data_IF_816642739037
#
_entry.id   IF_816642739037
#
_cell.length_a   1.000
_cell.length_b   1.000
_cell.length_c   1.000
_cell.angle_alpha   90.00
_cell.angle_beta   90.00
_cell.angle_gamma   90.00
#
_symmetry.space_group_name_H-M   'P 1'
#
loop_
_entity.id
_entity.type
_entity.pdbx_description
1 polymer ?
#
# COMPACT_ATOMS: atom_id res chain seq x y z
N UNK A 1 -2.16 25.84 -17.65
CA UNK A 1 -2.44 24.30 -16.94
C UNK A 1 -1.72 23.53 -17.93
N UNK A 2 -0.73 22.30 -17.63
CA UNK A 2 0.03 21.18 -18.27
C UNK A 2 -1.64 20.51 -19.07
N UNK A 3 -1.71 20.33 -20.32
CA UNK A 3 -2.48 20.14 -20.99
C UNK A 3 -2.74 18.59 -21.17
N UNK A 4 -1.72 17.73 -20.65
CA UNK A 4 -2.01 16.21 -20.86
C UNK A 4 -0.99 15.78 -20.22
N UNK A 5 -1.31 15.18 -18.89
CA UNK A 5 -1.05 13.96 -17.91
C UNK A 5 -1.73 12.65 -18.93
N UNK A 6 -0.43 12.31 -19.32
CA UNK A 6 0.07 10.74 -19.96
C UNK A 6 0.18 10.11 -19.03
N UNK A 7 -0.75 8.82 -18.30
CA UNK A 7 -0.48 7.78 -17.46
C UNK A 7 0.56 6.76 -18.35
N UNK A 8 0.95 6.71 -18.77
CA UNK A 8 1.71 5.69 -19.79
C UNK A 8 3.17 6.37 -19.85
N UNK A 9 3.42 7.69 -19.90
CA UNK A 9 4.27 8.29 -19.58
C UNK A 9 4.99 8.61 -18.15
N UNK A 10 3.95 8.83 -17.43
CA UNK A 10 3.95 9.03 -15.96
C UNK A 10 4.72 7.47 -15.52
N UNK A 11 4.28 6.11 -16.00
CA UNK A 11 4.44 5.00 -15.77
C UNK A 11 6.18 4.91 -16.24
N UNK A 12 6.45 5.21 -17.55
CA UNK A 12 7.67 5.07 -17.92
C UNK A 12 8.49 5.67 -17.38
N UNK A 13 8.26 6.72 -16.71
CA UNK A 13 8.98 7.85 -16.35
C UNK A 13 9.58 7.11 -14.34
N UNK A 14 8.36 6.44 -13.79
CA UNK A 14 8.41 6.35 -12.66
C UNK A 14 9.45 4.62 -13.20
N UNK A 15 9.45 4.04 -13.95
CA UNK A 15 10.21 2.77 -13.96
C UNK A 15 11.41 3.15 -14.56
N UNK A 16 11.51 4.28 -14.96
CA UNK A 16 13.04 4.66 -15.48
C UNK A 16 13.64 4.96 -14.46
N UNK A 17 13.01 5.81 -13.56
CA UNK A 17 13.64 6.40 -12.52
C UNK A 17 14.57 5.07 -11.63
N UNK A 18 13.31 4.56 -11.36
CA UNK A 18 13.36 2.95 -10.45
C UNK A 18 14.77 2.58 -11.18
N UNK A 19 15.36 2.09 -12.21
CA UNK A 19 16.55 1.95 -12.49
C UNK A 19 17.92 2.63 -12.26
N UNK A 20 17.81 3.74 -12.01
CA UNK A 20 18.61 4.47 -11.74
C UNK A 20 19.12 4.43 -9.97
N UNK A 21 18.34 4.15 -8.93
CA UNK A 21 18.03 3.87 -7.89
C UNK A 21 19.34 2.93 -7.73
N UNK A 22 20.04 3.66 -6.56
CA UNK A 22 21.46 3.00 -6.68
C UNK A 22 20.77 2.47 -4.79
N UNK A 23 20.59 0.94 -5.11
CA UNK A 23 20.37 -0.28 -3.93
C UNK A 23 21.49 -0.83 -3.06
N UNK A 24 22.34 -0.54 -3.58
CA UNK A 24 23.29 -1.12 -2.98
C UNK A 24 23.73 -1.03 -1.97
N UNK A 25 23.20 0.22 -0.82
CA UNK A 25 23.81 -0.23 0.42
C UNK A 25 22.54 0.27 0.79
N UNK A 26 22.00 -0.11 2.40
CA UNK A 26 20.49 0.13 3.04
C UNK A 26 21.39 -0.22 4.46
N UNK A 27 21.72 0.90 5.53
CA UNK A 27 21.25 0.70 6.20
C UNK A 27 20.49 0.66 7.71
N UNK A 28 20.90 0.54 9.00
CA UNK A 28 19.21 0.86 9.76
C UNK A 28 19.05 1.58 10.01
N UNK A 29 17.41 1.94 9.83
CA UNK A 29 16.79 2.97 10.78
C UNK A 29 16.97 3.62 12.16
N UNK A 30 17.29 4.40 12.27
CA UNK A 30 17.30 5.27 13.45
C UNK A 30 15.98 5.67 14.12
N UNK A 31 16.10 5.89 15.12
CA UNK A 31 15.47 6.24 16.07
C UNK A 31 14.49 7.52 16.05
N UNK A 32 13.41 7.57 15.17
CA UNK A 32 12.81 9.07 14.50
C UNK A 32 12.51 9.36 13.05
N UNK A 33 13.64 8.38 11.99
CA UNK A 33 13.56 8.42 10.50
C UNK A 33 12.29 7.47 9.77
N UNK A 34 11.44 6.69 10.82
CA UNK A 34 10.23 6.57 10.83
C UNK A 34 9.22 6.62 11.53
N UNK A 35 8.68 7.80 11.90
CA UNK A 35 7.68 8.31 12.98
C UNK A 35 6.91 7.60 13.80
N UNK A 36 6.85 7.29 14.65
CA UNK A 36 5.83 5.87 15.57
C UNK A 36 4.64 7.13 15.71
N UNK A 37 3.47 7.20 15.76
CA UNK A 37 1.94 7.69 15.56
C UNK A 37 0.72 6.93 16.76
N UNK A 38 0.67 7.45 17.90
CA UNK A 38 -0.19 6.82 18.72
C UNK A 38 -1.96 7.28 18.34
N UNK A 39 -2.57 6.51 17.26
CA UNK A 39 -3.94 7.31 17.67
C UNK A 39 -5.14 7.11 18.47
N UNK A 40 -4.35 6.11 19.86
CA UNK A 40 -5.14 5.87 20.64
C UNK A 40 -6.07 6.73 21.16
N UNK A 41 -5.89 8.20 21.83
CA UNK A 41 -6.40 9.14 22.06
C UNK A 41 -6.85 9.75 21.21
N UNK A 42 -7.20 9.60 20.28
CA UNK A 42 -7.97 10.41 18.86
C UNK A 42 -9.03 9.26 19.04
N UNK A 43 -9.07 8.04 18.60
CA UNK A 43 -10.11 7.07 18.58
C UNK A 43 -10.76 6.66 19.62
N UNK A 44 -10.51 7.35 20.85
CA UNK A 44 -10.85 6.97 21.86
C UNK A 44 -12.23 8.07 22.43
N UNK A 45 -11.60 9.38 22.14
CA UNK A 45 -12.19 10.73 22.37
C UNK A 45 -13.03 11.28 21.08
N UNK A 46 -12.38 11.05 20.15
CA UNK A 46 -12.75 11.41 18.80
C UNK A 46 -12.84 13.20 18.71
N UNK A 47 -12.16 14.05 19.91
CA UNK A 47 -12.18 15.14 19.65
C UNK A 47 -11.09 15.79 18.65
N UNK A 48 -11.73 17.16 18.68
CA UNK A 48 -10.99 17.99 17.25
C UNK A 48 -9.42 18.26 18.00
N UNK A 49 -9.08 18.31 19.80
CA UNK A 49 -8.12 18.52 20.10
C UNK A 49 -6.81 17.51 19.69
N UNK A 50 -7.60 15.99 19.78
CA UNK A 50 -6.55 14.51 20.54
C UNK A 50 -6.72 14.83 18.39
N UNK A 51 -7.46 15.18 17.75
CA UNK A 51 -7.61 14.76 16.20
C UNK A 51 -6.28 16.01 15.83
N UNK A 52 -6.53 17.05 16.17
CA UNK A 52 -5.14 17.76 15.64
C UNK A 52 -3.99 17.72 15.98
N UNK A 53 -3.68 17.13 17.06
CA UNK A 53 -2.11 16.04 17.77
C UNK A 53 -1.75 15.19 16.77
N UNK A 54 -2.96 14.18 16.43
CA UNK A 54 -2.14 13.45 15.35
C UNK A 54 -2.10 13.74 13.91
N UNK A 55 -2.54 14.75 13.47
CA UNK A 55 -3.21 15.21 12.39
C UNK A 55 -1.79 16.05 11.79
N UNK A 56 -0.97 16.97 13.10
CA UNK A 56 0.19 17.28 13.12
C UNK A 56 1.53 16.40 12.92
N UNK A 57 1.48 15.18 13.41
CA UNK A 57 2.29 14.20 13.89
C UNK A 57 2.56 13.74 12.13
N UNK A 58 1.16 13.37 11.61
CA UNK A 58 0.80 12.69 10.59
C UNK A 58 1.60 13.80 9.64
N UNK A 59 1.15 14.99 9.33
CA UNK A 59 1.15 15.87 8.60
C UNK A 59 3.25 15.80 8.23
N UNK A 60 3.40 16.19 9.38
CA UNK A 60 5.07 15.85 9.77
C UNK A 60 5.67 14.64 8.85
N UNK A 61 5.46 13.29 9.23
CA UNK A 61 5.72 12.07 8.44
C UNK A 61 5.50 12.31 7.08
N UNK A 62 4.68 12.79 6.79
CA UNK A 62 3.72 12.94 4.88
C UNK A 62 4.98 14.12 4.74
N UNK A 63 5.46 14.75 4.75
CA UNK A 63 5.97 16.01 4.10
C UNK A 63 7.37 15.26 4.37
N UNK A 64 7.67 15.37 4.97
CA UNK A 64 9.27 14.89 5.36
C UNK A 64 10.10 13.33 5.25
N UNK A 65 8.89 12.25 5.53
CA UNK A 65 9.17 10.91 5.32
C UNK A 65 8.55 10.03 4.78
N UNK A 66 7.37 10.59 3.73
CA UNK A 66 6.29 9.94 3.23
C UNK A 66 6.11 8.29 3.98
N UNK A 67 6.08 7.93 5.18
CA UNK A 67 6.38 6.78 5.90
C UNK A 67 6.16 6.80 7.58
N UNK A 68 5.25 6.30 8.19
CA UNK A 68 5.54 6.21 9.48
C UNK A 68 4.59 4.64 9.96
N UNK A 69 4.84 4.57 11.35
CA UNK A 69 4.17 3.29 11.89
C UNK A 69 2.99 4.07 12.82
N UNK A 70 1.73 3.41 12.80
CA UNK A 70 0.57 3.50 13.58
C UNK A 70 0.51 2.34 14.67
N UNK A 71 -0.05 3.19 15.46
CA UNK A 71 -0.28 2.12 16.83
C UNK A 71 -1.38 2.58 17.79
N UNK A 72 -2.12 1.72 18.94
CA UNK A 72 -3.37 2.66 19.26
C UNK A 72 -4.39 2.58 18.46
N UNK A 73 -4.36 2.01 17.08
CA UNK A 73 -5.70 1.90 16.40
C UNK A 73 -6.61 1.18 16.11
N UNK A 74 -6.79 0.49 17.44
CA UNK A 74 -7.49 -0.60 18.10
C UNK A 74 -8.54 -1.53 16.64
N UNK A 75 -7.59 -1.81 15.94
CA UNK A 75 -7.34 -2.76 15.04
C UNK A 75 -7.40 -4.05 16.07
N UNK A 76 -8.71 -5.76 15.92
CA UNK A 76 -8.56 -6.27 16.59
C UNK A 76 -7.43 -7.93 16.16
N UNK A 77 -6.33 -7.84 17.22
CA UNK A 77 -5.53 -8.53 16.95
C UNK A 77 -5.62 -10.01 16.27
N UNK A 78 -6.57 -10.44 16.44
CA UNK A 78 -6.82 -12.08 16.43
C UNK A 78 -7.34 -12.23 15.02
N UNK A 79 -8.11 -10.87 14.11
CA UNK A 79 -8.17 -10.17 13.06
C UNK A 79 -7.29 -10.32 12.47
N UNK A 80 -6.06 -9.64 12.89
CA UNK A 80 -4.76 -9.75 12.25
C UNK A 80 -4.18 -10.66 11.73
N UNK A 81 -3.67 -11.41 13.21
CA UNK A 81 -3.26 -13.04 12.92
C UNK A 81 -3.86 -13.60 12.56
N UNK A 82 -5.08 -13.94 12.20
CA UNK A 82 -5.65 -14.81 11.36
C UNK A 82 -5.67 -14.69 9.85
N UNK A 83 -5.63 -13.16 9.74
CA UNK A 83 -5.22 -12.88 7.90
C UNK A 83 -3.85 -13.07 7.65
N UNK A 84 -3.12 -13.10 8.54
CA UNK A 84 -1.56 -13.73 8.40
C UNK A 84 -1.85 -15.47 8.15
N UNK A 85 -2.21 -16.10 9.12
CA UNK A 85 -1.92 -17.55 9.27
C UNK A 85 -2.60 -18.08 7.99
N UNK A 86 -4.05 -17.50 7.45
CA UNK A 86 -4.92 -17.72 6.02
C UNK A 86 -4.03 -17.33 4.54
N UNK A 87 -2.86 -16.82 4.91
CA UNK A 87 -1.77 -16.13 3.91
C UNK A 87 -1.24 -17.37 4.20
N UNK A 88 -0.26 -17.79 5.07
CA UNK A 88 0.39 -18.88 5.57
C UNK A 88 -0.26 -20.08 4.86
N UNK A 89 -1.31 -20.29 5.34
CA UNK A 89 -2.25 -21.66 4.75
C UNK A 89 -2.59 -21.19 2.65
N UNK A 90 -2.84 -20.43 2.69
CA UNK A 90 -2.59 -20.18 1.47
C UNK A 90 -1.70 -20.75 0.59
N UNK A 91 -0.59 -20.04 0.66
CA UNK A 91 0.67 -20.23 0.60
C UNK A 91 1.39 -21.49 0.42
N UNK A 92 1.04 -22.42 1.55
CA UNK A 92 1.33 -23.71 1.56
C UNK A 92 0.42 -24.81 0.78
N UNK A 93 -0.32 -24.34 -0.18
CA UNK A 93 -1.19 -24.92 -0.94
C UNK A 93 -0.46 -25.48 -2.08
N UNK A 94 -0.97 -27.11 -2.89
CA UNK A 94 -0.02 -26.86 -3.93
C UNK A 94 -0.32 -26.10 -4.72
N UNK A 95 0.72 -26.33 -5.51
CA UNK A 95 1.40 -24.98 -7.04
C UNK A 95 -0.30 -25.46 -7.74
N UNK A 96 -0.57 -26.43 -7.60
CA UNK A 96 -1.77 -26.73 -8.22
C UNK A 96 -3.31 -26.01 -8.38
N UNK A 97 -3.75 -25.45 -7.11
CA UNK A 97 -4.18 -24.95 -6.29
C UNK A 97 -4.14 -23.61 -6.70
N UNK A 98 -3.17 -22.80 -6.70
CA UNK A 98 -2.85 -21.54 -7.02
C UNK A 98 -2.54 -21.02 -8.12
N UNK A 99 -2.24 -21.90 -9.10
CA UNK A 99 -2.25 -21.84 -9.92
C UNK A 99 -3.73 -21.73 -10.94
N UNK A 100 -4.63 -22.64 -10.52
CA UNK A 100 -5.95 -22.62 -11.17
C UNK A 100 -6.19 -21.22 -11.08
N UNK A 101 -5.70 -20.08 -9.86
CA UNK A 101 -5.90 -18.58 -9.65
C UNK A 101 -5.31 -17.86 -10.14
N UNK A 102 -4.52 -17.95 -11.22
CA UNK A 102 -3.46 -17.30 -11.53
C UNK A 102 -4.48 -16.07 -12.05
N UNK A 103 -3.80 -14.61 -11.77
CA UNK A 103 -3.91 -13.16 -12.18
C UNK A 103 -3.80 -13.38 -13.50
N UNK A 104 -5.09 -13.01 -13.92
CA UNK A 104 -5.29 -12.08 -15.35
C UNK A 104 -6.00 -13.18 -16.18
N UNK A 105 -6.25 -14.53 -15.99
CA UNK A 105 -6.62 -15.66 -16.40
C UNK A 105 -7.36 -15.33 -17.59
N UNK A 106 -7.11 -15.83 -18.72
CA UNK A 106 -8.78 -15.60 -19.68
C UNK A 106 -10.07 -15.42 -19.55
N UNK A 107 -10.15 -16.74 -18.55
CA UNK A 107 -11.71 -16.74 -18.16
C UNK A 107 -12.12 -15.98 -17.14
N UNK A 108 -11.55 -15.24 -16.56
CA UNK A 108 -12.28 -14.38 -15.27
C UNK A 108 -12.25 -12.99 -15.91
N UNK A 109 -13.54 -12.08 -15.48
CA UNK A 109 -14.14 -11.25 -16.36
C UNK A 109 -13.35 -10.13 -15.32
N UNK A 110 -12.33 -9.99 -14.45
CA UNK A 110 -11.84 -8.92 -13.21
C UNK A 110 -10.40 -9.06 -13.92
N UNK A 111 -9.94 -7.99 -13.58
CA UNK A 111 -8.80 -8.36 -14.04
C UNK A 111 -7.52 -7.44 -12.57
N UNK A 112 -6.34 -7.97 -12.36
CA UNK A 112 -5.48 -7.57 -11.50
C UNK A 112 -6.06 -8.80 -9.74
N UNK A 113 -6.88 -9.35 -9.98
CA UNK A 113 -7.00 -10.05 -9.14
C UNK A 113 -5.91 -11.79 -9.41
N UNK A 114 -6.29 -12.53 -8.14
CA UNK A 114 -5.92 -13.87 -7.87
C UNK A 114 -4.18 -13.87 -7.91
N UNK A 115 -3.78 -15.31 -8.09
CA UNK A 115 -2.72 -15.32 -7.66
C UNK A 115 -1.39 -15.03 -8.85
N UNK A 116 -0.57 -14.45 -8.10
CA UNK A 116 0.96 -14.08 -8.43
C UNK A 116 2.01 -14.98 -8.43
N UNK A 117 2.68 -15.83 -9.44
CA UNK A 117 3.67 -16.67 -9.26
C UNK A 117 4.93 -16.25 -8.59
N UNK A 118 5.59 -16.92 -7.76
CA UNK A 118 6.89 -17.01 -7.72
C UNK A 118 7.81 -16.41 -8.98
N UNK A 119 8.56 -15.45 -8.43
CA UNK A 119 9.63 -15.00 -10.20
C UNK A 119 8.73 -14.50 -10.95
N UNK A 120 7.65 -13.95 -10.55
CA UNK A 120 6.85 -12.69 -11.59
C UNK A 120 7.30 -11.58 -11.78
N UNK A 121 6.93 -11.01 -12.73
CA UNK A 121 7.15 -9.73 -13.65
C UNK A 121 5.72 -8.56 -13.49
N UNK A 122 5.13 -8.49 -12.61
CA UNK A 122 4.08 -7.79 -12.33
C UNK A 122 3.87 -6.76 -11.22
N UNK A 123 3.60 -6.16 -10.73
CA UNK A 123 3.53 -5.38 -9.59
C UNK A 123 4.85 -5.41 -8.56
N UNK A 124 5.42 -4.70 -9.24
CA UNK A 124 5.53 -3.54 -10.26
C UNK A 124 6.12 -4.26 -11.78
N UNK A 125 5.88 -4.05 -12.55
CA UNK A 125 6.61 -4.35 -13.86
C UNK A 125 8.25 -4.12 -13.73
N UNK A 126 8.92 -5.03 -14.15
CA UNK A 126 10.42 -5.00 -14.30
C UNK A 126 11.04 -5.99 -15.19
N UNK A 127 12.07 -5.88 -15.47
CA UNK A 127 13.04 -6.54 -16.41
C UNK A 127 13.41 -7.63 -15.61
N UNK A 128 14.18 -7.95 -14.19
CA UNK A 128 13.89 -8.70 -13.32
C UNK A 128 12.76 -9.43 -12.36
N UNK A 129 12.39 -10.64 -12.11
CA UNK A 129 11.16 -10.92 -11.58
C UNK A 129 11.49 -10.68 -9.95
N UNK A 130 9.95 -10.34 -9.26
CA UNK A 130 9.86 -10.28 -7.99
C UNK A 130 10.37 -11.73 -7.20
N UNK A 131 10.99 -12.00 -6.39
CA UNK A 131 11.37 -13.03 -5.37
C UNK A 131 10.25 -13.20 -4.33
N UNK A 132 8.73 -12.92 -4.69
CA UNK A 132 7.36 -13.12 -4.44
C UNK A 132 6.61 -13.80 -4.13
N UNK A 133 6.06 -14.12 -4.15
CA UNK A 133 4.37 -14.58 -4.39
C UNK A 133 3.43 -14.09 -3.71
N UNK A 134 2.36 -13.86 -4.58
CA UNK A 134 1.22 -13.01 -3.31
C UNK A 134 -0.11 -13.77 -4.13
N UNK A 135 -1.26 -13.67 -3.27
CA UNK A 135 -2.17 -13.27 -3.59
C UNK A 135 -3.23 -12.38 -3.34
N UNK A 136 -3.99 -11.67 -4.91
CA UNK A 136 -4.31 -10.58 -4.60
C UNK A 136 -5.73 -10.16 -4.93
N UNK A 137 -6.71 -9.47 -4.11
CA UNK A 137 -8.20 -9.44 -4.00
C UNK A 137 -8.21 -7.78 -4.42
N UNK A 138 -9.37 -7.25 -5.06
CA UNK A 138 -9.52 -5.98 -4.58
C UNK A 138 -11.50 -5.40 -4.84
N UNK A 139 -11.90 -4.49 -4.39
CA UNK A 139 -12.83 -4.26 -4.49
C UNK A 139 -13.08 -2.90 -4.75
N UNK A 140 -13.95 -2.35 -5.14
CA UNK A 140 -14.72 -1.29 -5.93
C UNK A 140 -15.95 -0.76 -5.82
N UNK A 141 -16.83 0.23 -6.50
CA UNK A 141 -17.93 0.74 -5.86
C UNK A 141 -18.88 -0.75 -7.36
N UNK A 142 -17.62 -1.33 -8.23
CA UNK A 142 -18.18 -1.76 -9.06
C UNK A 142 -17.73 -3.25 -9.28
N UNK A 143 -17.30 -3.82 -8.31
CA UNK A 143 -16.29 -4.99 -7.92
C UNK A 143 -16.59 -5.29 -6.35
N UNK A 144 -17.39 -6.13 -6.21
CA UNK A 144 -17.57 -6.44 -5.09
C UNK A 144 -16.04 -7.48 -4.77
N UNK A 145 -16.50 -8.15 -3.35
CA UNK A 145 -15.47 -9.19 -3.00
C UNK A 145 -15.88 -10.18 -3.20
N UNK A 146 -17.39 -10.81 -3.94
CA UNK A 146 -17.56 -12.39 -4.62
C UNK A 146 -16.99 -11.91 -5.99
N UNK A 147 -16.78 -10.98 -6.61
CA UNK A 147 -16.31 -10.85 -7.86
C UNK A 147 -14.77 -11.48 -7.58
N UNK A 148 -14.09 -11.43 -6.92
CA UNK A 148 -12.44 -12.17 -6.82
C UNK A 148 -12.28 -13.40 -7.04
N UNK A 149 -11.32 -13.98 -7.76
CA UNK A 149 -11.35 -15.04 -7.74
C UNK A 149 -10.77 -16.03 -6.14
N UNK A 150 -11.56 -17.26 -5.64
CA UNK A 150 -11.21 -17.64 -4.60
C UNK A 150 -11.43 -19.41 -4.45
N UNK A 151 -9.99 -20.00 -3.82
CA UNK A 151 -10.01 -21.30 -4.03
C UNK A 151 -11.25 -21.65 -3.78
N UNK A 152 -11.65 -22.72 -3.71
CA UNK A 152 -12.84 -23.70 -3.14
C UNK A 152 -12.89 -23.87 -1.73
N UNK A 153 -14.23 -24.21 -1.46
CA UNK A 153 -14.40 -24.19 0.23
C UNK A 153 -13.82 -25.22 0.44
N UNK A 154 -13.82 -26.67 -0.85
CA UNK A 154 -13.11 -27.64 -0.47
C UNK A 154 -11.80 -27.88 -0.17
N UNK A 155 -11.13 -26.91 -1.38
CA UNK A 155 -9.49 -26.51 -1.32
C UNK A 155 -9.30 -26.19 -0.10
N UNK A 156 -9.78 -24.88 0.26
CA UNK A 156 -9.05 -24.34 1.41
C UNK A 156 -10.35 -23.63 2.26
N UNK A 157 -10.95 -24.67 3.60
CA UNK A 157 -12.11 -24.14 3.97
C UNK A 157 -11.69 -23.05 4.59
N UNK A 158 -12.70 -22.01 5.04
CA UNK A 158 -13.06 -20.94 5.94
C UNK A 158 -12.26 -19.94 5.49
N UNK A 159 -10.86 -19.87 4.27
CA UNK A 159 -10.10 -18.35 4.20
C UNK A 159 -10.45 -17.72 3.52
N UNK A 160 -11.83 -17.51 2.79
CA UNK A 160 -12.72 -16.43 2.03
C UNK A 160 -13.16 -16.00 3.13
N UNK A 161 -14.08 -16.52 3.91
CA UNK A 161 -14.76 -15.86 5.23
C UNK A 161 -13.39 -15.01 6.25
N UNK A 162 -12.81 -15.72 6.58
CA UNK A 162 -11.70 -14.57 7.20
C UNK A 162 -10.64 -13.76 6.81
N UNK A 163 -10.58 -13.98 5.04
CA UNK A 163 -10.04 -12.73 4.35
C UNK A 163 -10.97 -11.38 4.36
N UNK A 164 -11.69 -12.42 4.20
CA UNK A 164 -13.15 -10.70 4.19
C UNK A 164 -13.04 -10.21 5.14
N UNK A 165 -13.50 -10.62 6.34
CA UNK A 165 -13.26 -10.10 7.77
C UNK A 165 -12.53 -9.25 8.01
N UNK A 166 -11.63 -9.71 7.79
CA UNK A 166 -9.98 -8.69 7.61
C UNK A 166 -9.98 -7.80 6.72
N UNK A 167 -10.63 -7.97 5.37
CA UNK A 167 -10.76 -6.69 4.57
C UNK A 167 -11.86 -5.60 4.57
N UNK A 168 -13.12 -6.02 5.47
CA UNK A 168 -13.86 -5.09 6.04
C UNK A 168 -13.37 -4.35 7.57
N UNK A 169 -13.00 -4.74 8.19
CA UNK A 169 -12.14 -4.59 9.36
C UNK A 169 -11.23 -3.55 8.73
N UNK A 170 -10.10 -3.49 7.79
CA UNK A 170 -9.40 -2.87 7.63
C UNK A 170 -9.24 -1.30 6.76
N UNK A 171 -10.48 -2.01 5.82
CA UNK A 171 -11.36 -0.57 5.10
C UNK A 171 -11.89 0.36 6.03
N UNK A 172 -12.60 -0.18 7.23
CA UNK A 172 -13.17 0.50 8.35
C UNK A 172 -11.66 1.38 9.37
N UNK A 173 -10.53 0.87 9.41
CA UNK A 173 -9.77 1.63 9.63
C UNK A 173 -9.18 2.90 8.80
N UNK A 174 -9.18 1.96 7.59
CA UNK A 174 -8.60 3.09 7.35
C UNK A 174 -9.45 4.34 6.62
N UNK A 175 -10.87 4.21 7.04
CA UNK A 175 -11.71 5.01 6.75
C UNK A 175 -11.43 6.31 7.98
N UNK A 176 -11.95 5.87 9.46
CA UNK A 176 -11.76 6.09 10.52
C UNK A 176 -10.23 7.03 10.50
N UNK A 177 -8.69 6.71 9.18
CA UNK A 177 -7.85 7.55 9.68
C UNK A 177 -8.13 8.55 8.56
N UNK A 178 -9.21 8.71 7.43
CA UNK A 178 -9.51 9.73 6.65
C UNK A 178 -10.15 11.34 7.33
N UNK A 179 -10.25 11.64 8.17
CA UNK A 179 -10.68 12.88 9.37
C UNK A 179 -8.77 13.33 9.89
N UNK A 180 -8.05 12.32 10.27
CA UNK A 180 -7.08 12.69 10.13
C UNK A 180 -5.90 13.38 9.23
N UNK A 181 -6.16 12.64 8.08
CA UNK A 181 -5.38 13.26 6.78
C UNK A 181 -6.38 14.60 6.52
N UNK A 182 -7.31 14.97 6.77
CA UNK A 182 -7.82 15.61 5.92
C UNK A 182 -7.17 16.75 6.94
N UNK A 183 -7.32 16.86 8.09
CA UNK A 183 -6.92 17.42 9.40
C UNK A 183 -5.46 17.91 8.96
N UNK A 184 -5.14 16.89 8.51
CA UNK A 184 -3.26 17.12 8.42
C UNK A 184 -3.06 18.00 6.99
N UNK A 185 -3.79 17.87 6.04
CA UNK A 185 -4.01 18.77 5.08
C UNK A 185 -4.48 20.77 5.22
N UNK A 186 -5.20 20.71 6.21
CA UNK A 186 -5.69 21.76 6.89
C UNK A 186 -7.01 22.00 6.33
N UNK A 187 -7.83 20.89 6.09
CA UNK A 187 -9.47 20.68 5.53
C UNK A 187 -9.89 20.04 6.54
N UNK A 188 -11.40 20.26 6.47
CA UNK A 188 -12.71 19.88 7.12
C UNK A 188 -12.57 18.37 7.47
N UNK A 189 -12.79 17.91 7.93
CA UNK A 189 -12.46 16.64 8.55
C UNK A 189 -13.32 15.54 7.92
N UNK A 190 -14.71 15.97 7.52
CA UNK A 190 -15.14 15.03 6.30
C UNK A 190 -15.11 15.51 5.15
N UNK A 191 -14.14 16.20 4.98
CA UNK A 191 -13.82 16.73 3.32
C UNK A 191 -13.78 15.21 2.34
N UNK A 192 -13.34 14.44 3.06
CA UNK A 192 -12.72 13.04 2.51
C UNK A 192 -14.02 12.33 1.71
N UNK A 193 -14.72 12.06 2.92
CA UNK A 193 -15.88 11.46 2.71
C UNK A 193 -16.71 11.32 1.41
N UNK A 194 -16.95 12.23 0.71
CA UNK A 194 -17.59 11.87 -0.34
C UNK A 194 -16.70 11.10 -1.37
N UNK A 195 -15.01 11.46 -1.84
CA UNK A 195 -14.57 10.27 -2.42
C UNK A 195 -13.93 8.86 -2.30
N UNK A 196 -14.82 8.65 -0.55
CA UNK A 196 -14.35 7.32 -0.10
C UNK A 196 -15.91 6.37 0.27
N UNK A 197 -16.73 6.85 -0.50
CA UNK A 197 -17.91 6.22 -0.61
C UNK A 197 -18.26 4.86 -0.55
N UNK A 198 -17.49 4.58 -1.70
CA UNK A 198 -16.98 3.18 -2.40
C UNK A 198 -16.04 2.91 -2.37
N UNK A 199 -15.01 2.97 -1.36
CA UNK A 199 -13.51 3.37 -2.19
C UNK A 199 -12.82 1.88 -2.78
N UNK A 200 -11.56 2.35 -3.68
CA UNK A 200 -11.23 1.12 -4.42
C UNK A 200 -10.07 0.95 -3.10
N UNK A 201 -9.84 -0.72 -3.18
CA UNK A 201 -8.52 -0.73 -2.41
C UNK A 201 -8.17 -2.06 -3.01
N UNK A 202 -6.66 -2.77 -3.11
CA UNK A 202 -6.14 -3.74 -3.30
C UNK A 202 -5.84 -4.53 -1.42
N UNK A 203 -5.73 -6.05 -1.89
CA UNK A 203 -5.33 -6.46 -0.51
C UNK A 203 -4.11 -7.59 -1.50
N UNK A 204 -3.14 -7.79 -0.78
CA UNK A 204 -2.03 -8.55 -1.33
C UNK A 204 -1.56 -9.15 -0.17
N UNK A 205 -1.74 -10.76 -0.29
CA UNK A 205 -1.72 -11.67 0.48
C UNK A 205 -0.32 -12.11 0.39
N UNK A 206 0.79 -11.58 0.90
CA UNK A 206 2.83 -12.00 0.41
C UNK A 206 3.00 -13.01 0.89
N UNK A 207 3.93 -13.53 0.29
CA UNK A 207 4.55 -14.60 0.91
C UNK A 207 6.28 -14.21 0.29
N UNK A 208 7.30 -14.08 1.16
CA UNK A 208 8.73 -14.19 0.78
C UNK A 208 9.42 -15.37 1.01
N UNK A 209 9.66 -16.96 0.38
CA UNK A 209 9.89 -17.79 0.92
C UNK A 209 11.57 -17.23 0.88
N UNK A 210 12.12 -18.12 1.84
CA UNK A 210 13.05 -18.58 2.80
C UNK A 210 14.10 -19.39 1.82
N UNK A 211 15.43 -18.13 1.40
CA UNK A 211 16.52 -18.65 0.78
C UNK A 211 17.84 -18.60 1.06
N UNK A 212 18.16 -20.40 0.83
CA UNK A 212 19.40 -20.42 1.22
C UNK A 212 20.51 -20.42 0.80
N UNK A 213 20.26 -19.58 -0.14
CA UNK A 213 21.39 -18.51 -0.96
C UNK A 213 21.66 -17.11 -0.80
N UNK A 214 22.08 -16.96 -0.01
CA UNK A 214 22.57 -15.85 -0.03
C UNK A 214 23.27 -14.55 -0.31
N UNK A 215 23.42 -14.95 -1.92
CA UNK A 215 23.83 -14.33 -2.79
C UNK A 215 22.32 -14.87 -4.22
N UNK A 216 21.46 -14.30 -3.52
CA UNK A 216 20.53 -14.43 -4.98
C UNK A 216 20.22 -12.82 -5.12
N UNK A 217 20.95 -12.08 -6.21
CA UNK A 217 20.46 -11.19 -6.83
C UNK A 217 19.14 -11.07 -6.91
N UNK A 218 18.26 -10.12 -6.36
CA UNK A 218 17.02 -9.68 -6.76
C UNK A 218 16.32 -9.00 -5.40
N UNK A 219 15.27 -8.64 -5.99
CA UNK A 219 14.41 -7.81 -4.79
C UNK A 219 13.07 -8.97 -4.51
N UNK A 220 12.45 -9.09 -3.06
CA UNK A 220 11.15 -9.73 -2.92
C UNK A 220 10.21 -9.33 -3.74
N UNK A 221 9.88 -7.54 -3.31
CA UNK A 221 9.66 -6.90 -4.40
C UNK A 221 10.80 -5.59 -4.91
N UNK A 222 10.76 -5.27 -6.07
CA UNK A 222 11.71 -4.80 -6.66
C UNK A 222 11.01 -3.03 -6.31
N UNK A 223 12.21 -2.21 -6.68
CA UNK A 223 12.28 -0.64 -6.05
C UNK A 223 10.90 -0.08 -7.18
N UNK A 224 9.98 0.33 -6.17
CA UNK A 224 8.96 1.40 -6.63
C UNK A 224 8.18 2.39 -5.51
N UNK A 225 7.48 3.53 -5.97
CA UNK A 225 6.34 3.92 -5.16
C UNK A 225 5.13 3.71 -5.61
N UNK A 226 3.94 3.55 -4.77
CA UNK A 226 2.72 3.29 -4.74
C UNK A 226 1.72 3.92 -5.29
N UNK A 227 0.91 3.89 -6.03
CA UNK A 227 -0.24 4.28 -6.58
C UNK A 227 -1.24 4.33 -5.87
N UNK A 228 -1.65 4.80 -4.25
CA UNK A 228 -2.10 4.65 -3.59
C UNK A 228 -2.80 6.27 -2.67
N UNK A 229 -4.05 6.66 -2.17
CA UNK A 229 -4.11 7.70 -1.26
C UNK A 229 -2.87 7.43 -0.25
N UNK A 230 -2.85 6.18 0.52
CA UNK A 230 -2.18 5.53 1.30
C UNK A 230 -2.35 4.22 1.53
N UNK A 231 -1.05 3.17 1.79
CA UNK A 231 -1.00 2.12 2.05
C UNK A 231 -0.78 1.79 3.60
N UNK A 232 -1.84 0.57 3.88
CA UNK A 232 -1.78 -0.12 5.52
C UNK A 232 -0.85 -1.15 5.27
N UNK A 233 -0.01 -1.26 5.98
CA UNK A 233 1.04 -2.77 5.75
C UNK A 233 1.15 -3.40 7.33
N UNK A 234 0.77 -4.71 7.29
CA UNK A 234 0.89 -5.83 7.80
C UNK A 234 1.82 -6.23 7.64
N UNK A 235 2.84 -6.85 9.01
CA UNK A 235 4.17 -7.92 8.11
C UNK A 235 4.55 -8.16 9.75
N UNK A 236 4.86 -9.85 9.05
CA UNK A 236 5.37 -10.64 10.42
C UNK A 236 6.53 -10.21 10.73
N UNK A 237 7.58 -9.88 9.92
CA UNK A 237 9.22 -9.83 10.19
C UNK A 237 9.91 -8.77 9.07
N UNK A 238 11.20 -8.50 9.58
CA UNK A 238 11.93 -7.17 8.72
C UNK A 238 12.14 -7.97 7.28
N UNK A 239 11.52 -6.85 6.44
CA UNK A 239 12.13 -6.65 4.54
C UNK A 239 12.17 -5.90 3.76
N UNK A 240 11.21 -4.81 4.35
CA UNK A 240 10.86 -3.72 3.77
C UNK A 240 12.00 -2.78 4.13
N UNK A 241 12.24 -1.96 2.81
CA UNK A 241 13.91 -0.99 2.81
C UNK A 241 12.86 0.28 2.30
N UNK A 242 12.93 1.38 3.11
CA UNK A 242 12.80 2.84 2.25
C UNK A 242 13.69 3.64 2.22
N UNK A 243 13.10 4.83 1.20
CA UNK A 243 14.39 5.78 1.26
C UNK A 243 13.88 7.05 2.00
N UNK A 244 15.27 7.25 2.86
CA UNK A 244 15.23 8.32 3.92
C UNK A 244 15.47 9.40 3.27
N UNK A 245 14.52 10.23 2.61
CA UNK A 245 15.19 12.02 1.96
C UNK A 245 15.83 12.71 2.95
N UNK A 246 15.54 12.62 4.13
CA UNK A 246 16.70 13.34 5.37
C UNK A 246 17.54 13.03 5.37
N UNK A 247 18.29 11.15 5.00
CA UNK A 247 19.63 11.20 5.50
C UNK A 247 20.21 10.44 4.07
N UNK A 248 19.25 10.42 3.10
CA UNK A 248 19.65 10.29 1.14
C UNK A 248 20.47 8.98 1.38
N UNK A 249 19.80 8.05 2.09
CA UNK A 249 20.27 6.77 1.83
C UNK A 249 18.60 5.78 2.53
N UNK A 250 18.67 3.96 2.05
CA UNK A 250 17.93 3.50 1.95
C UNK A 250 18.17 2.81 3.29
N UNK A 251 16.91 2.61 4.09
CA UNK A 251 16.77 2.51 5.66
C UNK A 251 16.22 0.98 5.83
N UNK A 252 16.37 0.21 6.84
CA UNK A 252 15.62 -0.87 6.81
C UNK A 252 14.69 -0.57 7.87
N UNK A 253 13.35 -0.54 7.24
CA UNK A 253 11.98 -0.50 8.51
C UNK A 253 11.78 -1.44 9.60
N UNK A 254 11.72 -1.24 10.75
CA UNK A 254 11.53 -2.01 12.02
C UNK A 254 10.53 -2.20 12.03
N UNK A 255 10.69 -3.80 12.32
CA UNK A 255 9.23 -4.05 12.99
C UNK A 255 8.90 -3.43 13.95
N UNK A 256 7.21 -2.92 14.37
CA UNK A 256 7.26 -2.78 15.98
C UNK A 256 5.87 -3.68 15.94
N UNK A 257 5.90 -4.46 16.73
CA UNK A 257 4.55 -5.37 17.68
C UNK A 257 3.25 -4.52 17.39
N UNK A 258 2.32 -5.60 16.84
CA UNK A 258 1.39 -4.44 17.00
C UNK A 258 1.00 -3.19 16.19
N UNK A 259 1.61 -2.40 15.32
CA UNK A 259 1.43 -1.51 14.42
C UNK A 259 1.35 -1.96 13.14
N UNK A 260 0.34 -1.15 11.97
CA UNK A 260 0.80 -0.80 11.00
C UNK A 260 1.64 0.25 10.31
N UNK A 261 2.68 -0.41 9.37
CA UNK A 261 3.41 0.48 8.76
C UNK A 261 2.41 1.40 7.46
N UNK A 262 2.59 2.76 7.16
CA UNK A 262 1.61 3.27 6.19
C UNK A 262 2.51 4.07 5.45
N UNK A 263 2.42 4.30 4.47
CA UNK A 263 2.95 5.14 3.62
C UNK A 263 2.08 6.20 2.38
N UNK A 264 2.15 7.05 2.09
CA UNK A 264 1.61 7.56 1.10
C UNK A 264 2.09 7.24 -0.23
N UNK A 265 1.25 7.67 -1.27
CA UNK A 265 1.38 7.21 -2.65
C UNK A 265 1.13 8.54 -3.24
N UNK A 266 1.59 8.14 -4.83
CA UNK A 266 1.58 9.35 -5.89
C UNK A 266 0.31 9.86 -6.32
N UNK A 267 -0.75 8.81 -6.05
CA UNK A 267 -2.22 10.08 -5.49
C UNK A 267 -2.84 10.91 -5.00
N UNK A 268 -2.09 10.34 -3.67
CA UNK A 268 -2.03 11.72 -2.68
C UNK A 268 -1.26 12.85 -2.42
N UNK A 269 -0.08 12.47 -3.49
CA UNK A 269 1.13 13.25 -3.65
C UNK A 269 0.45 13.80 -4.90
N UNK A 270 -0.06 13.65 -5.62
CA UNK A 270 -0.97 14.61 -6.63
C UNK A 270 -2.20 15.66 -6.13
N UNK A 271 -2.93 14.76 -5.54
CA UNK A 271 -3.83 15.60 -4.93
C UNK A 271 -3.77 16.51 -4.12
N UNK A 272 -2.19 16.66 -3.02
CA UNK A 272 -1.45 17.79 -2.45
C UNK A 272 -0.80 18.43 -3.06
N UNK A 273 -0.82 18.53 -4.58
CA UNK A 273 0.48 19.36 -5.43
C UNK A 273 1.91 19.45 -4.99
N UNK A 274 2.23 17.95 -4.43
CA UNK A 274 3.44 17.74 -3.83
C UNK A 274 3.95 18.54 -2.35
N UNK A 275 2.93 18.52 -1.81
CA UNK A 275 2.83 18.61 -0.23
C UNK A 275 2.73 17.88 0.61
N UNK A 276 2.47 16.05 0.21
CA UNK A 276 2.50 15.27 0.99
C UNK A 276 3.71 14.18 -0.24
N UNK A 277 4.56 14.13 -0.08
CA UNK A 277 5.55 13.15 -0.94
C UNK A 277 4.96 11.40 -0.83
N UNK A 278 6.10 10.57 -1.80
CA UNK A 278 5.33 9.47 -2.20
C UNK A 278 6.89 8.94 -2.04
N UNK A 279 7.27 7.92 -1.56
CA UNK A 279 8.58 7.63 -1.08
C UNK A 279 8.82 6.53 -1.57
N UNK A 280 9.83 6.21 -2.43
CA UNK A 280 10.80 5.04 -2.79
C UNK A 280 11.07 3.68 -1.93
N UNK A 281 10.09 2.72 -2.26
CA UNK A 281 10.69 1.66 -0.93
C UNK A 281 10.74 0.28 -1.82
N UNK A 282 11.36 -0.56 -1.10
CA UNK A 282 11.41 -2.40 -1.80
C UNK A 282 11.25 -3.07 -0.82
N UNK A 283 11.05 -4.46 -0.88
CA UNK A 283 10.87 -5.31 0.07
C UNK A 283 12.41 -6.41 -0.43
N UNK A 284 13.38 -6.35 0.53
CA UNK A 284 14.76 -7.44 0.03
C UNK A 284 14.07 -8.91 -0.12
N UNK A 285 14.98 -9.31 -0.90
CA UNK A 285 14.97 -10.84 -0.63
C UNK A 285 14.98 -11.24 0.65
N UNK A 286 14.42 -12.53 0.97
CA UNK A 286 14.36 -13.30 2.43
C UNK A 286 14.96 -14.30 2.69
N UNK A 287 16.31 -13.82 2.80
CA UNK A 287 17.54 -14.70 3.41
C UNK A 287 17.06 -15.22 4.73
N UNK A 288 16.26 -15.11 5.65
CA UNK A 288 16.28 -15.98 6.40
C UNK A 288 16.05 -17.29 6.19
N UNK A 289 16.28 -18.28 7.59
CA UNK A 289 15.57 -19.86 7.43
C UNK A 289 13.84 -19.63 7.50
N UNK A 290 12.89 -18.77 7.37
CA UNK A 290 11.68 -19.12 7.76
C UNK A 290 10.99 -18.19 6.64
N UNK A 291 9.77 -18.32 6.02
CA UNK A 291 9.33 -17.39 5.13
C UNK A 291 8.58 -16.12 5.54
N UNK A 292 9.08 -15.07 4.85
CA UNK A 292 8.29 -13.56 5.74
C UNK A 292 6.51 -13.70 5.05
N UNK A 293 5.91 -13.16 5.61
CA UNK A 293 4.73 -12.91 5.20
C UNK A 293 4.45 -11.25 5.54
N UNK A 294 3.45 -10.57 4.18
CA UNK A 294 3.10 -9.44 4.64
C UNK A 294 1.48 -9.20 4.16
N UNK A 295 1.01 -8.59 4.12
CA UNK A 295 -0.41 -8.01 3.49
C UNK A 295 -0.69 -6.67 3.38
N UNK A 296 0.04 -5.54 2.57
CA UNK A 296 -0.43 -4.59 2.26
C UNK A 296 -2.29 -4.13 2.27
N UNK A 297 -2.66 -3.25 2.62
CA UNK A 297 -3.98 -2.66 2.38
C UNK A 297 -3.63 -1.50 1.58
N UNK A 298 -3.56 -1.10 -0.26
CA UNK A 298 -3.63 -0.13 -1.08
C UNK A 298 -4.68 0.50 -1.20
N UNK A 299 -5.10 1.90 -0.30
CA UNK A 299 -6.14 2.28 -0.29
C UNK A 299 -6.77 4.08 -0.89
N UNK A 300 -7.15 3.69 -1.84
CA UNK A 300 -8.02 4.61 -2.65
C UNK A 300 -9.31 5.40 -2.51
N UNK A 301 -9.50 6.90 -3.05
CA UNK A 301 -10.83 7.12 -3.40
C UNK A 301 -11.50 6.33 -4.42
N UNK A 302 -13.14 5.87 -4.60
CA UNK A 302 -13.84 5.51 -5.68
C UNK A 302 -13.15 5.21 -6.91
N UNK A 303 -12.89 4.31 -7.86
CA UNK A 303 -11.86 4.66 -8.75
C UNK A 303 -12.08 5.80 -9.72
N UNK A 304 -13.32 6.15 -10.06
CA UNK A 304 -13.92 7.01 -10.65
C UNK A 304 -14.03 8.82 -10.20
N UNK A 305 -13.54 8.86 -8.90
CA UNK A 305 -13.40 10.24 -8.27
C UNK A 305 -12.23 11.29 -8.46
N UNK A 306 -12.85 12.62 -9.31
CA UNK A 306 -11.71 13.83 -9.98
C UNK A 306 -11.06 13.95 -8.63
N UNK A 307 -10.34 13.48 -8.52
CA UNK A 307 -9.36 14.19 -7.67
C UNK A 307 -8.42 15.73 -7.87
N UNK A 308 -8.83 16.95 -7.83
CA UNK A 308 -8.43 18.15 -7.78
C UNK A 308 -7.76 18.76 -6.73
N UNK A 309 -6.77 19.45 -7.17
CA UNK A 309 -5.68 19.91 -6.82
C UNK A 309 -6.44 20.40 -5.39
N UNK A 310 -6.16 20.18 -3.78
CA UNK A 310 -6.07 20.76 -3.17
C UNK A 310 -6.44 22.33 -2.51
N UNK A 311 -7.86 22.21 -2.04
CA UNK A 311 -8.00 24.29 -2.12
C UNK A 311 -6.66 24.47 -0.96
N UNK A 312 -6.33 23.62 0.32
CA UNK A 312 -5.23 24.09 1.38
C UNK A 312 -3.84 23.93 0.05
N UNK A 313 -3.97 23.58 -0.75
CA UNK A 313 -2.38 23.17 -1.29
C UNK A 313 -2.44 23.86 -2.35
N UNK A 314 -3.06 25.19 -3.06
CA UNK A 314 -2.53 25.56 -3.83
C UNK A 314 -2.84 27.54 -3.59
N UNK A 315 -2.08 28.35 -4.69
CA UNK A 315 -2.59 29.59 -4.11
C UNK A 315 -2.05 29.89 -5.65
N UNK A 316 -1.73 31.75 -5.66
CA UNK A 316 -1.19 32.72 -6.60
C UNK A 316 0.25 31.98 -7.04
N UNK A 317 1.23 31.80 -5.92
CA UNK A 317 2.76 31.47 -6.05
C UNK A 317 3.19 29.79 -6.36
N UNK A 318 1.72 28.96 -5.63
CA UNK A 318 2.13 27.83 -6.16
C UNK A 318 0.47 27.52 -6.64
N UNK A 319 0.32 27.58 -8.04
CA UNK A 319 -0.48 26.76 -8.91
C UNK A 319 -0.44 25.31 -8.64
N UNK A 320 -1.98 24.75 -9.56
CA UNK A 320 -2.21 23.39 -9.16
C UNK A 320 -0.77 22.86 -10.53
N UNK A 321 -0.19 21.64 -10.15
CA UNK A 321 0.98 21.73 -10.99
C UNK A 321 0.17 20.46 -11.96
N UNK A 322 -0.82 19.87 -11.77
CA UNK A 322 -1.51 18.43 -12.32
C UNK A 322 -2.74 18.84 -12.05
N UNK A 323 -3.34 18.54 -13.81
CA UNK A 323 -4.87 18.63 -14.04
C UNK A 323 -5.67 17.73 -13.25
N UNK A 324 -6.98 17.41 -12.91
CA UNK A 324 -7.58 16.76 -12.40
C UNK A 324 -7.54 15.12 -13.06
N UNK A 325 -7.60 14.27 -12.30
CA UNK A 325 -7.02 12.83 -12.47
C UNK A 325 -7.89 12.05 -11.39
N UNK A 326 -8.51 10.93 -11.93
CA UNK A 326 -9.00 10.14 -11.41
C UNK A 326 -8.26 8.48 -11.02
N UNK A 327 -8.55 7.43 -10.49
CA UNK A 327 -7.80 6.10 -10.57
C UNK A 327 -7.90 5.49 -11.92
N UNK A 328 -9.12 5.92 -12.48
CA UNK A 328 -8.72 5.23 -13.66
C UNK A 328 -8.08 5.95 -14.46
N UNK A 329 -7.69 6.67 -14.49
CA UNK A 329 -7.07 7.73 -15.78
C UNK A 329 -5.33 7.85 -15.25
N UNK A 330 -5.06 7.40 -14.02
CA UNK A 330 -3.80 7.11 -13.25
C UNK A 330 -2.66 6.09 -13.66
N UNK A 331 -1.61 6.09 -13.50
CA UNK A 331 -1.07 5.10 -13.92
C UNK A 331 -1.18 3.63 -13.40
N UNK A 332 -2.21 3.87 -12.14
CA UNK A 332 -2.22 2.14 -12.04
C UNK A 332 -2.70 1.11 -12.30
N UNK A 333 -3.93 1.70 -13.43
CA UNK A 333 -4.71 0.82 -14.67
C UNK A 333 -3.55 0.62 -15.30
N UNK A 334 -2.39 1.32 -15.71
CA UNK A 334 -1.25 1.14 -16.68
C UNK A 334 -0.26 -0.18 -15.98
N UNK A 335 -0.08 0.19 -14.35
CA UNK A 335 0.53 -0.49 -13.84
C UNK A 335 -0.47 -2.51 -13.83
N UNK A 336 -1.40 -2.52 -14.35
CA UNK A 336 -2.06 -3.27 -14.21
C UNK A 336 -2.99 -3.70 -12.72
N UNK A 337 -2.80 -2.50 -11.92
CA UNK A 337 -3.54 -2.48 -10.80
C UNK A 337 -5.36 -2.15 -10.79
#
# INVERSE_FOLDING_TARGET
MPDNFNPRDKEAQLRSESHSWDTSQVQEAMVGDIPLIDVKDYFQTLSDVTLDQVASQLREACTEVGFCSIVGHQFPSNILQQALDETRRFHDQPIEIKNSLLMDKPDWPIKGVGYLPFNNFKLPARDKGNLNEAFVIKRDHATSLDDNQWPGEDQLPGFRGHIETYAREIEKLAKQLLPVYARALNLDRDYFDPAFTSPLYRLRLSRYPSFTQKDSEGFGIAPHVDTTFFTLLAQDSPGLVIYSEKRQCWIHAPVIEGAFVVNTGELLKQWSNDLFISVKHFANNNTSDKSRYSIPFFFNANADFKMECLPSCCDADNPPKYPPISYRESQGIVQGE
#
